data_IF_071285717724
#
_entry.id   IF_071285717724
#
_cell.length_a   1.000
_cell.length_b   1.000
_cell.length_c   1.000
_cell.angle_alpha   90.00
_cell.angle_beta   90.00
_cell.angle_gamma   90.00
#
_symmetry.space_group_name_H-M   'P 1'
#
loop_
_entity.id
_entity.type
_entity.pdbx_description
1 polymer ?
#
# COMPACT_ATOMS: atom_id res chain seq x y z
N UNK A 1 -2.40 7.67 -6.91
CA UNK A 1 -1.97 6.50 -5.61
C UNK A 1 -1.55 7.00 -4.13
N UNK A 2 -1.37 6.07 -3.25
CA UNK A 2 -1.58 6.60 -1.94
C UNK A 2 -0.40 5.46 -1.38
N UNK A 3 0.47 6.20 -0.29
CA UNK A 3 1.22 4.75 0.64
C UNK A 3 1.02 5.47 1.54
N UNK A 4 0.56 4.65 3.11
CA UNK A 4 0.40 5.23 4.30
C UNK A 4 0.47 3.23 5.08
N UNK A 5 1.37 3.09 6.18
CA UNK A 5 1.35 2.40 7.33
C UNK A 5 0.04 2.43 8.33
N UNK A 6 -1.33 2.43 7.63
CA UNK A 6 -1.98 2.24 8.18
C UNK A 6 -3.53 2.37 7.49
N UNK A 7 -4.29 2.45 7.93
CA UNK A 7 -6.36 2.16 6.93
C UNK A 7 -6.33 2.48 6.03
N UNK A 8 -6.28 2.02 5.26
CA UNK A 8 -7.00 2.36 3.65
C UNK A 8 -7.90 3.67 3.67
N UNK A 9 -9.11 3.48 4.37
CA UNK A 9 -10.13 4.43 4.62
C UNK A 9 -9.74 5.82 4.44
N UNK A 10 -10.25 6.56 3.73
CA UNK A 10 -10.10 7.77 3.59
C UNK A 10 -9.68 8.57 2.39
N UNK A 11 -8.59 7.37 1.99
CA UNK A 11 -7.53 7.78 0.81
C UNK A 11 -7.73 7.53 -0.11
N UNK A 12 -9.24 6.99 -0.89
CA UNK A 12 -9.88 6.82 -1.82
C UNK A 12 -10.42 8.66 -1.94
N UNK A 13 -10.76 9.33 -1.12
CA UNK A 13 -11.08 10.79 -1.48
C UNK A 13 -9.94 11.51 -2.62
N UNK A 14 -8.68 11.14 -2.22
CA UNK A 14 -8.00 11.97 -2.88
C UNK A 14 -7.15 11.19 -4.01
N UNK A 15 -6.85 9.30 -4.05
CA UNK A 15 -7.22 8.50 -5.36
C UNK A 15 -8.00 8.17 -6.47
N UNK A 16 -8.97 8.31 -6.11
CA UNK A 16 -10.28 8.60 -6.91
C UNK A 16 -10.25 6.94 -7.12
N UNK A 17 -11.61 6.18 -7.71
CA UNK A 17 -11.85 5.04 -7.75
C UNK A 17 -11.54 3.82 -8.32
N UNK A 18 -10.74 4.62 -8.83
CA UNK A 18 -9.46 3.68 -9.84
C UNK A 18 -7.84 3.79 -9.80
N UNK A 19 -7.94 4.48 -8.22
CA UNK A 19 -6.76 4.89 -7.59
C UNK A 19 -6.36 3.62 -6.47
N UNK A 20 -5.25 3.25 -6.60
CA UNK A 20 -4.51 2.23 -5.82
C UNK A 20 -4.13 2.87 -4.33
N UNK A 21 -4.47 2.67 -3.17
CA UNK A 21 -3.70 2.72 -1.70
C UNK A 21 -2.72 1.41 -1.34
N UNK A 22 -1.70 1.08 -0.98
CA UNK A 22 -0.70 0.41 -0.06
C UNK A 22 -1.06 1.10 1.24
N UNK A 23 -1.61 -0.06 2.19
CA UNK A 23 -2.10 0.89 3.07
C UNK A 23 -2.57 -0.67 4.22
N UNK A 24 -2.54 -0.87 5.34
CA UNK A 24 -3.20 -2.15 6.91
C UNK A 24 -4.58 -1.91 7.28
N UNK A 25 -4.91 -2.60 6.58
CA UNK A 25 -6.73 -2.56 6.88
C UNK A 25 -6.63 -3.98 8.40
N UNK A 26 -5.49 -4.63 8.60
CA UNK A 26 -5.51 -5.56 9.62
C UNK A 26 -4.33 -4.93 10.98
N UNK A 27 -5.11 -5.80 11.98
CA UNK A 27 -4.07 -5.18 13.07
C UNK A 27 -2.63 -5.31 13.08
N UNK A 28 -2.01 -6.09 12.29
CA UNK A 28 -0.64 -6.65 12.27
C UNK A 28 -0.14 -8.13 12.38
N UNK A 29 0.98 -8.02 12.57
CA UNK A 29 1.87 -9.33 13.24
C UNK A 29 2.95 -8.70 14.34
N UNK A 30 3.23 -10.13 15.15
CA UNK A 30 4.52 -9.42 15.51
C UNK A 30 5.75 -9.85 15.22
N UNK A 31 6.80 -9.47 14.37
CA UNK A 31 7.67 -9.76 13.74
C UNK A 31 8.44 -8.48 13.76
N UNK A 32 9.88 -8.77 13.37
CA UNK A 32 10.39 -7.99 13.15
C UNK A 32 10.17 -6.96 11.79
N UNK A 33 10.63 -5.15 12.55
CA UNK A 33 9.39 -4.16 11.39
C UNK A 33 9.87 -4.28 10.13
N UNK A 34 11.32 -4.64 9.66
CA UNK A 34 11.31 -4.94 8.29
C UNK A 34 10.68 -6.07 7.16
N UNK A 35 10.65 -6.89 8.11
CA UNK A 35 9.97 -8.28 8.06
C UNK A 35 8.27 -8.00 7.81
N UNK A 36 8.30 -7.23 8.58
CA UNK A 36 6.82 -7.27 8.92
C UNK A 36 5.85 -6.32 7.34
N UNK A 37 7.23 -5.25 7.63
CA UNK A 37 6.54 -4.08 6.38
C UNK A 37 6.73 -4.29 5.27
N UNK A 38 7.40 -5.84 4.56
CA UNK A 38 7.96 -6.30 3.37
C UNK A 38 6.37 -6.91 3.46
N UNK A 39 5.80 -8.23 4.14
CA UNK A 39 4.97 -8.90 3.76
C UNK A 39 3.60 -8.43 4.18
N UNK A 40 3.34 -6.92 4.26
CA UNK A 40 2.54 -6.13 4.37
C UNK A 40 2.31 -5.40 3.30
N UNK A 41 3.03 -5.76 2.49
CA UNK A 41 3.10 -5.03 0.70
C UNK A 41 4.18 -3.97 0.92
N UNK A 42 4.51 -3.44 2.04
CA UNK A 42 5.58 -1.94 1.91
C UNK A 42 6.78 -2.42 1.82
N UNK A 43 6.91 -3.09 0.32
CA UNK A 43 8.28 -2.82 -0.46
C UNK A 43 8.39 -1.93 -1.64
N UNK A 44 9.51 -1.36 -1.97
CA UNK A 44 9.58 -0.72 -3.19
C UNK A 44 9.56 -1.00 -4.58
N UNK A 45 9.46 -2.85 -4.28
CA UNK A 45 8.96 -3.80 -5.84
C UNK A 45 7.46 -3.51 -5.61
N UNK A 46 6.48 -3.67 -4.70
CA UNK A 46 5.02 -4.02 -5.05
C UNK A 46 4.72 -2.14 -5.39
N UNK A 47 5.50 -1.13 -4.42
CA UNK A 47 4.73 0.17 -4.63
C UNK A 47 5.43 0.66 -6.51
N UNK A 48 6.47 0.14 -7.00
CA UNK A 48 6.41 0.32 -8.81
C UNK A 48 5.89 -0.68 -9.14
N UNK A 49 5.33 -1.43 -8.94
CA UNK A 49 4.60 -2.46 -9.36
C UNK A 49 2.76 -2.00 -9.90
N UNK A 50 2.42 -1.55 -8.63
CA UNK A 50 1.28 -0.67 -8.47
C UNK A 50 1.11 0.32 -9.35
N UNK A 51 2.33 1.03 -9.23
CA UNK A 51 2.30 2.51 -9.82
C UNK A 51 2.49 2.24 -11.59
N UNK A 52 3.14 1.46 -12.01
CA UNK A 52 3.23 0.95 -13.42
C UNK A 52 1.93 0.33 -14.01
N UNK A 53 1.50 -0.45 -13.33
CA UNK A 53 -0.12 -0.80 -13.41
C UNK A 53 -1.10 0.06 -13.67
N UNK A 54 -1.09 1.22 -12.69
CA UNK A 54 -1.98 2.66 -12.73
C UNK A 54 -1.82 3.21 -14.00
N UNK A 55 -0.63 3.36 -14.38
CA UNK A 55 -0.08 3.74 -15.87
C UNK A 55 -0.10 2.80 -16.81
N UNK A 56 -0.46 1.69 -16.88
CA UNK A 56 -1.15 1.16 -18.01
C UNK A 56 0.54 0.53 -18.70
N UNK A 57 1.54 0.09 -17.76
CA UNK A 57 2.92 -0.14 -17.92
C UNK A 57 3.45 -1.37 -17.15
#
# INVERSE_FOLDING_TARGET
MAIEAGVTHGWHKFVGTDGVVIGLDDFGASAPGDLAMEKFGFSVENVVACARQLLGR
#
